data_IF_181325319791
#
_entry.id   IF_181325319791
#
_cell.length_a   1.000
_cell.length_b   1.000
_cell.length_c   1.000
_cell.angle_alpha   90.00
_cell.angle_beta   90.00
_cell.angle_gamma   90.00
#
_symmetry.space_group_name_H-M   'P 1'
#
loop_
_entity.id
_entity.type
_entity.pdbx_description
1 polymer ?
#
# COMPACT_ATOMS: atom_id res chain seq x y z
N UNK A 1 31.79 16.56 44.34
CA UNK A 1 31.62 16.85 42.82
C UNK A 1 31.42 15.30 42.80
N UNK A 2 29.84 14.83 41.92
CA UNK A 2 30.51 13.14 41.53
C UNK A 2 29.25 13.32 40.53
N UNK A 3 29.71 13.52 39.58
CA UNK A 3 28.66 13.33 37.70
C UNK A 3 27.67 11.90 37.90
N UNK A 4 26.55 12.63 37.66
CA UNK A 4 25.12 11.86 36.80
C UNK A 4 25.46 11.01 36.26
N UNK A 5 25.48 9.69 36.24
CA UNK A 5 25.02 8.89 34.85
C UNK A 5 23.77 9.04 35.05
N UNK A 6 23.34 9.54 33.88
CA UNK A 6 21.84 9.65 33.21
C UNK A 6 22.15 8.32 32.30
N UNK A 7 21.36 7.32 32.57
CA UNK A 7 20.97 6.07 31.59
C UNK A 7 20.20 6.81 30.43
N UNK A 8 21.39 6.27 29.92
CA UNK A 8 20.20 6.61 28.09
C UNK A 8 19.46 5.95 27.90
N UNK A 9 18.27 6.17 27.71
CA UNK A 9 16.77 5.56 27.15
C UNK A 9 17.76 4.76 25.81
N UNK A 10 17.62 3.74 25.78
CA UNK A 10 17.47 3.09 24.13
C UNK A 10 16.82 3.40 23.16
N UNK A 11 17.14 3.85 22.30
CA UNK A 11 16.97 5.03 21.17
C UNK A 11 15.59 3.92 20.27
N UNK A 12 14.66 4.87 19.97
CA UNK A 12 13.64 4.31 19.52
C UNK A 12 13.70 3.24 18.44
N UNK A 13 13.32 1.88 18.72
CA UNK A 13 14.01 0.42 17.85
C UNK A 13 13.30 0.91 16.61
N UNK A 14 14.01 1.32 15.41
CA UNK A 14 13.58 1.24 13.95
C UNK A 14 12.99 -0.16 13.76
N UNK A 15 11.73 -0.21 13.22
CA UNK A 15 10.65 -1.17 13.10
C UNK A 15 12.07 -2.27 11.99
N UNK A 16 12.24 -3.58 12.37
CA UNK A 16 13.36 -4.20 12.15
C UNK A 16 12.23 -5.23 11.05
N UNK A 17 11.69 -5.10 10.03
CA UNK A 17 10.84 -5.50 8.97
C UNK A 17 10.96 -5.66 7.54
N UNK A 18 12.36 -6.39 7.65
CA UNK A 18 12.85 -6.29 6.20
C UNK A 18 12.77 -7.69 5.59
N UNK A 19 11.31 -8.26 5.71
CA UNK A 19 11.27 -10.05 4.76
C UNK A 19 12.43 -9.68 3.32
N UNK A 20 12.86 -10.23 3.40
CA UNK A 20 13.94 -10.36 1.46
C UNK A 20 12.95 -11.18 0.45
N UNK A 21 12.53 -10.35 -0.49
CA UNK A 21 12.22 -11.48 -1.27
C UNK A 21 12.85 -11.73 -2.52
N UNK A 22 12.88 -13.09 -3.32
CA UNK A 22 14.05 -13.60 -3.89
C UNK A 22 12.89 -13.55 -5.16
N UNK A 23 14.02 -13.49 -6.23
CA UNK A 23 13.56 -14.09 -7.80
C UNK A 23 12.46 -15.26 -8.03
N UNK A 24 11.62 -15.19 -8.69
CA UNK A 24 10.58 -16.42 -9.20
C UNK A 24 9.67 -16.41 -7.66
N UNK A 25 9.97 -15.44 -6.69
CA UNK A 25 9.03 -15.28 -5.50
C UNK A 25 7.73 -14.88 -5.92
N UNK A 26 6.33 -15.57 -5.66
CA UNK A 26 5.02 -15.51 -5.79
C UNK A 26 4.59 -14.29 -5.16
N UNK A 27 3.77 -13.45 -4.59
CA UNK A 27 3.18 -12.49 -4.12
C UNK A 27 1.45 -12.46 -4.43
N UNK A 28 0.89 -12.20 -3.15
CA UNK A 28 -0.04 -11.68 -3.21
C UNK A 28 -0.32 -10.53 -2.43
N UNK A 29 -1.12 -9.31 -2.93
CA UNK A 29 -1.18 -7.90 -1.93
C UNK A 29 -2.81 -8.24 -0.92
N UNK A 30 -2.91 -8.74 0.48
CA UNK A 30 -4.01 -8.58 0.61
C UNK A 30 -4.29 -7.26 1.25
N UNK A 31 -5.48 -6.61 1.48
CA UNK A 31 -5.80 -5.44 2.04
C UNK A 31 -6.91 -5.28 2.61
N UNK A 32 -7.08 -4.90 4.53
CA UNK A 32 -8.12 -5.03 5.03
C UNK A 32 -7.65 -3.69 5.81
N UNK A 33 -8.93 -2.82 5.62
CA UNK A 33 -8.88 -1.48 5.96
C UNK A 33 -9.86 -1.83 7.47
N UNK A 34 -8.92 -0.97 8.69
CA UNK A 34 -9.55 -1.12 9.80
C UNK A 34 -11.14 -0.03 10.67
N UNK A 35 -11.51 0.61 9.34
CA UNK A 35 -12.54 1.32 9.22
C UNK A 35 -12.99 1.38 7.74
N UNK A 36 -14.40 2.01 7.86
CA UNK A 36 -15.39 2.50 6.47
C UNK A 36 -14.37 3.70 6.15
N UNK A 37 -13.80 3.28 4.70
CA UNK A 37 -13.55 4.38 3.76
C UNK A 37 -13.00 4.47 2.38
N UNK A 38 -12.22 5.39 1.68
CA UNK A 38 -11.98 4.60 0.55
C UNK A 38 -10.25 4.15 0.39
N UNK A 39 -9.89 3.42 -0.20
CA UNK A 39 -8.94 2.61 -0.49
C UNK A 39 -8.21 2.87 -1.92
N UNK A 40 -7.14 3.42 -1.98
CA UNK A 40 -6.10 3.29 -3.12
C UNK A 40 -4.91 2.26 -3.50
N UNK A 41 -4.28 1.96 -4.08
CA UNK A 41 -3.28 0.63 -3.82
C UNK A 41 -2.60 0.81 -5.51
N UNK A 42 -1.33 1.63 -5.58
CA UNK A 42 -0.72 1.86 -6.80
C UNK A 42 0.66 0.98 -6.85
N UNK A 43 1.13 0.63 -7.71
CA UNK A 43 2.62 -0.50 -8.29
C UNK A 43 3.21 0.61 -8.50
N UNK A 44 4.88 1.32 -7.93
CA UNK A 44 5.44 1.85 -8.87
C UNK A 44 6.94 1.14 -8.48
N UNK A 45 7.49 1.60 -10.02
CA UNK A 45 9.04 1.64 -10.33
C UNK A 45 9.72 2.60 -9.92
N UNK A 46 10.84 2.65 -9.04
CA UNK A 46 11.64 3.80 -9.03
C UNK A 46 11.28 4.75 -9.74
N UNK A 47 11.20 6.01 -9.76
CA UNK A 47 11.36 7.09 -10.84
C UNK A 47 10.45 6.78 -11.73
N UNK A 48 9.78 6.06 -11.95
CA UNK A 48 8.38 5.70 -12.89
C UNK A 48 7.04 6.19 -12.28
N UNK A 49 5.74 6.17 -13.67
CA UNK A 49 4.52 6.48 -13.54
C UNK A 49 4.13 5.32 -12.50
N UNK A 50 3.30 5.44 -11.80
CA UNK A 50 2.59 4.14 -10.64
C UNK A 50 2.01 3.74 -11.60
N UNK A 51 1.76 2.31 -11.33
CA UNK A 51 0.33 1.54 -11.89
C UNK A 51 -1.00 1.08 -10.90
N UNK A 52 -2.01 1.80 -11.13
CA UNK A 52 -3.01 1.52 -9.69
C UNK A 52 -3.50 0.44 -10.46
N UNK A 53 -3.48 -0.52 -8.92
CA UNK A 53 -4.03 -1.91 -8.86
C UNK A 53 -5.62 -2.14 -7.95
N UNK A 54 -5.69 -0.78 -7.61
CA UNK A 54 -7.19 -0.60 -6.90
C UNK A 54 -7.63 0.73 -7.06
N UNK A 55 -8.70 1.04 -7.24
CA UNK A 55 -10.08 0.10 -7.53
C UNK A 55 -9.44 -0.52 -8.88
N UNK A 56 -9.68 -1.77 -8.97
CA UNK A 56 -9.94 -3.01 -10.05
C UNK A 56 -11.35 -3.31 -10.24
N UNK A 57 -11.73 -3.66 -11.83
CA UNK A 57 -13.03 -3.96 -12.24
C UNK A 57 -13.65 -5.22 -11.83
N UNK A 58 -12.39 -6.41 -11.36
CA UNK A 58 -13.00 -7.86 -10.94
C UNK A 58 -12.97 -7.49 -9.30
N UNK A 59 -12.50 -6.59 -8.97
CA UNK A 59 -12.52 -6.45 -6.81
C UNK A 59 -13.34 -5.44 -6.62
N UNK A 60 -14.64 -5.74 -5.85
CA UNK A 60 -15.23 -4.83 -5.03
C UNK A 60 -16.34 -3.94 -6.37
N UNK A 61 -16.64 -4.82 -7.63
CA UNK A 61 -16.99 -4.62 -8.07
C UNK A 61 -16.62 -2.98 -9.25
N UNK A 62 -15.13 -3.16 -8.66
CA UNK A 62 -14.58 -1.76 -9.46
C UNK A 62 -14.72 -0.40 -8.66
N UNK A 63 -15.24 -0.67 -7.70
CA UNK A 63 -15.65 0.66 -6.74
C UNK A 63 -14.50 0.57 -5.53
N UNK A 64 -13.83 1.80 -4.81
CA UNK A 64 -12.85 2.10 -4.37
C UNK A 64 -13.23 2.28 -2.56
N UNK A 65 -14.62 1.97 -2.16
CA UNK A 65 -15.14 2.03 -1.33
C UNK A 65 -14.87 1.20 -0.26
N UNK A 66 -13.86 0.86 0.99
CA UNK A 66 -13.97 -0.33 1.26
C UNK A 66 -14.87 0.01 2.75
N UNK A 67 -15.08 -1.58 3.21
CA UNK A 67 -15.61 -1.76 4.46
C UNK A 67 -14.84 -2.32 5.75
N UNK A 68 -15.01 -1.92 6.95
CA UNK A 68 -14.39 -1.97 7.93
C UNK A 68 -14.04 -3.82 7.47
N UNK A 69 -12.88 -4.00 8.35
CA UNK A 69 -11.98 -5.73 8.28
C UNK A 69 -12.42 -6.52 6.98
N UNK A 70 -12.93 -5.91 5.96
CA UNK A 70 -13.26 -6.45 4.72
C UNK A 70 -11.96 -6.52 3.86
N UNK A 71 -11.61 -8.03 3.97
CA UNK A 71 -10.22 -8.61 2.92
C UNK A 71 -10.57 -8.69 1.75
N UNK A 72 -9.37 -7.76 1.15
CA UNK A 72 -9.55 -7.48 -0.95
C UNK A 72 -7.98 -8.32 -0.71
N UNK A 73 -8.00 -9.09 -1.80
CA UNK A 73 -7.14 -9.54 -2.98
C UNK A 73 -6.88 -9.38 -4.20
N UNK A 74 -6.10 -8.27 -4.16
CA UNK A 74 -5.60 -7.76 -5.37
C UNK A 74 -4.90 -8.22 -6.65
N UNK A 75 -5.24 -8.67 -7.43
CA UNK A 75 -4.84 -8.83 -8.58
C UNK A 75 -3.74 -8.18 -9.06
N UNK A 76 -2.24 -8.38 -9.63
CA UNK A 76 -1.02 -7.39 -10.36
C UNK A 76 -1.80 -6.91 -11.82
N UNK A 77 -1.29 -5.79 -11.76
CA UNK A 77 -1.67 -4.68 -12.77
C UNK A 77 -2.19 -5.85 -14.47
N UNK A 78 -1.10 -6.51 -15.19
CA UNK A 78 -1.34 -7.29 -15.80
C UNK A 78 -1.41 -8.55 -15.75
N UNK A 79 -2.38 -8.63 -15.18
CA UNK A 79 -3.21 -10.39 -14.44
C UNK A 79 -4.27 -10.46 -16.05
N UNK A 80 -3.53 -11.39 -16.62
CA UNK A 80 -4.58 -11.80 -17.88
C UNK A 80 -6.08 -12.63 -17.16
N UNK A 81 -5.95 -13.09 -15.94
CA UNK A 81 -7.03 -13.97 -15.73
C UNK A 81 -8.46 -13.47 -15.18
N UNK A 82 -9.32 -13.78 -14.95
CA UNK A 82 -11.04 -13.25 -14.90
C UNK A 82 -10.81 -13.37 -13.57
N UNK A 83 -11.15 -14.23 -12.68
CA UNK A 83 -10.46 -14.52 -11.67
C UNK A 83 -9.02 -13.88 -10.48
N UNK A 84 -9.29 -13.09 -9.71
CA UNK A 84 -8.08 -12.12 -9.16
C UNK A 84 -7.04 -13.29 -8.65
N UNK A 85 -7.56 -14.55 -8.23
CA UNK A 85 -7.49 -15.05 -7.31
C UNK A 85 -6.58 -16.71 -7.85
N UNK A 86 -6.24 -16.05 -9.47
CA UNK A 86 -5.66 -17.42 -10.18
C UNK A 86 -3.89 -16.14 -10.60
N UNK A 87 -4.39 -15.17 -10.21
CA UNK A 87 -2.82 -14.30 -10.66
C UNK A 87 -1.93 -14.12 -9.19
N UNK A 88 -0.38 -13.53 -9.54
CA UNK A 88 0.36 -13.70 -8.61
C UNK A 88 1.40 -12.75 -9.22
N UNK A 89 2.26 -11.69 -8.58
CA UNK A 89 2.88 -10.97 -8.59
C UNK A 89 4.23 -11.68 -8.36
N UNK A 90 5.01 -11.45 -9.73
CA UNK A 90 6.09 -12.58 -10.00
C UNK A 90 7.49 -11.69 -9.67
N UNK A 91 8.15 -11.71 -8.41
CA UNK A 91 9.55 -11.11 -8.25
C UNK A 91 10.35 -10.97 -9.19
N UNK A 92 11.17 -10.45 -9.51
CA UNK A 92 11.84 -9.92 -10.85
C UNK A 92 13.22 -9.64 -10.15
N UNK A 93 14.38 -10.17 -10.74
CA UNK A 93 15.37 -9.08 -10.54
C UNK A 93 16.07 -7.95 -10.92
N UNK A 94 14.92 -7.15 -11.17
CA UNK A 94 14.79 -6.06 -11.95
C UNK A 94 15.97 -5.36 -10.65
N UNK A 95 17.15 -4.29 -11.08
CA UNK A 95 17.55 -3.42 -10.26
C UNK A 95 16.95 -2.32 -9.57
N UNK A 96 16.00 -2.31 -10.06
CA UNK A 96 15.10 -0.64 -9.94
C UNK A 96 14.40 -0.99 -8.71
N UNK A 97 14.03 -0.45 -7.99
CA UNK A 97 13.19 -0.17 -6.64
C UNK A 97 11.73 -0.08 -6.86
N UNK A 98 10.89 -1.01 -6.44
CA UNK A 98 9.34 -1.01 -6.30
C UNK A 98 9.08 -0.86 -5.16
N UNK A 99 7.92 -0.28 -5.14
CA UNK A 99 6.68 0.35 -3.99
C UNK A 99 5.42 -0.42 -4.48
N UNK A 100 5.07 -0.66 -3.32
CA UNK A 100 3.13 -0.68 -2.85
C UNK A 100 3.12 0.39 -2.54
N UNK A 101 2.51 1.78 -3.13
CA UNK A 101 1.38 3.14 -2.46
C UNK A 101 0.05 2.69 -1.84
N UNK A 102 0.49 2.97 -1.02
CA UNK A 102 -1.03 2.47 -0.08
C UNK A 102 -1.90 3.92 0.25
N UNK A 103 -2.53 4.17 -0.19
CA UNK A 103 -3.76 5.86 0.49
C UNK A 103 -5.17 5.16 0.51
N UNK A 104 -5.29 5.11 1.57
CA UNK A 104 -6.69 4.82 2.59
C UNK A 104 -7.28 6.51 2.96
N UNK A 105 -8.39 6.89 2.68
CA UNK A 105 -8.96 8.06 3.00
C UNK A 105 -10.40 7.71 4.01
N UNK A 106 -10.92 8.59 4.58
CA UNK A 106 -12.15 8.58 5.45
C UNK A 106 -13.13 9.61 4.16
N UNK A 107 -12.60 10.03 3.14
CA UNK A 107 -13.71 11.17 2.21
C UNK A 107 -12.96 10.90 0.78
N UNK A 108 -13.81 11.03 -0.29
CA UNK A 108 -13.46 10.61 -1.44
C UNK A 108 -12.33 10.98 -2.08
N UNK A 109 -10.83 10.90 -2.75
CA UNK A 109 -10.47 11.40 -3.28
C UNK A 109 -10.59 12.25 -4.78
N UNK A 110 -10.94 13.30 -4.73
CA UNK A 110 -11.65 13.83 -6.41
C UNK A 110 -10.29 13.88 -7.34
N UNK A 111 -9.19 14.19 -7.24
CA UNK A 111 -7.78 13.96 -8.04
C UNK A 111 -7.59 13.00 -8.04
N UNK A 112 -8.17 11.54 -7.96
CA UNK A 112 -7.87 10.11 -7.85
C UNK A 112 -9.11 9.27 -8.63
N UNK A 113 -9.13 8.33 -9.35
CA UNK A 113 -9.82 7.23 -10.45
C UNK A 113 -11.04 6.73 -9.10
N UNK A 114 -11.86 7.32 -8.59
CA UNK A 114 -12.64 6.87 -7.78
C UNK A 114 -13.74 5.37 -7.93
N UNK A 115 -13.83 4.83 -9.39
CA UNK A 115 -14.35 3.56 -9.95
C UNK A 115 -13.67 3.44 -10.82
N UNK A 116 -13.74 2.23 -11.44
CA UNK A 116 -13.63 1.11 -12.41
C UNK A 116 -14.47 1.85 -13.65
N UNK A 117 -14.02 2.34 -14.48
CA UNK A 117 -15.51 3.26 -15.69
C UNK A 117 -16.08 4.50 -15.84
N UNK A 118 -15.50 4.80 -14.48
CA UNK A 118 -16.12 6.03 -14.30
C UNK A 118 -16.50 7.28 -15.27
N UNK A 119 -15.50 7.80 -16.07
CA UNK A 119 -15.77 8.79 -17.40
C UNK A 119 -14.43 8.32 -18.36
N UNK A 120 -15.27 8.58 -19.43
CA UNK A 120 -13.78 8.18 -20.52
C UNK A 120 -12.36 8.32 -20.69
N UNK A 121 -12.24 9.96 -19.66
CA UNK A 121 -11.03 10.17 -19.49
C UNK A 121 -10.01 9.59 -18.16
N UNK A 122 -10.93 9.14 -17.64
CA UNK A 122 -10.96 8.30 -15.78
C UNK A 122 -10.89 6.54 -16.49
N UNK A 123 -11.38 6.35 -17.31
CA UNK A 123 -11.48 5.18 -17.95
C UNK A 123 -9.85 4.90 -18.64
N UNK A 124 -9.81 5.98 -19.60
CA UNK A 124 -8.26 5.58 -20.21
C UNK A 124 -6.97 5.81 -19.09
N UNK A 125 -6.89 6.78 -18.03
CA UNK A 125 -6.28 6.47 -16.98
C UNK A 125 -6.37 5.57 -16.60
N UNK A 126 -7.59 5.06 -15.87
CA UNK A 126 -7.77 3.57 -15.60
C UNK A 126 -7.51 2.42 -16.34
N UNK A 127 -7.85 2.33 -17.28
CA UNK A 127 -7.45 1.35 -18.56
C UNK A 127 -6.25 1.23 -18.99
N UNK A 128 -5.17 2.19 -18.97
CA UNK A 128 -3.96 2.09 -19.25
C UNK A 128 -3.42 1.97 -17.57
N UNK A 129 -4.14 2.27 -16.54
CA UNK A 129 -3.91 1.74 -15.37
C UNK A 129 -2.50 2.80 -15.00
N UNK A 130 -2.50 3.62 -15.53
CA UNK A 130 -1.30 4.70 -15.05
C UNK A 130 -1.41 5.73 -14.22
N UNK A 131 -0.62 6.18 -13.28
CA UNK A 131 -0.64 7.56 -11.97
C UNK A 131 0.96 8.30 -12.36
N UNK A 132 0.55 9.65 -13.37
CA UNK A 132 1.67 10.22 -13.58
C UNK A 132 2.69 10.32 -12.02
N UNK A 133 3.59 10.40 -12.42
CA UNK A 133 4.80 10.31 -11.17
C UNK A 133 4.43 11.61 -10.18
N UNK A 134 4.51 12.58 -11.14
CA UNK A 134 4.15 14.24 -10.41
C UNK A 134 3.49 14.12 -9.35
N UNK A 135 2.14 13.41 -9.77
CA UNK A 135 1.05 13.47 -8.90
C UNK A 135 1.05 12.38 -7.60
N UNK A 136 2.13 11.48 -8.19
CA UNK A 136 2.52 10.08 -6.69
C UNK A 136 3.13 11.23 -5.73
N UNK A 137 4.71 12.32 -6.31
CA UNK A 137 5.44 13.01 -5.68
C UNK A 137 4.71 14.03 -4.89
N UNK A 138 3.97 14.72 -5.49
CA UNK A 138 2.80 15.96 -4.80
C UNK A 138 2.20 14.78 -3.42
N UNK A 139 1.42 13.75 -3.48
CA UNK A 139 0.72 12.87 -2.48
C UNK A 139 2.14 12.82 -1.23
N UNK A 140 3.10 12.14 -1.96
CA UNK A 140 4.25 11.73 -0.83
C UNK A 140 4.61 12.58 -0.09
N UNK A 141 4.44 13.96 -1.04
CA UNK A 141 4.93 15.18 0.27
C UNK A 141 3.70 15.25 1.00
N UNK A 142 2.52 15.42 0.84
CA UNK A 142 1.84 15.63 1.78
C UNK A 142 1.55 14.85 2.83
N UNK A 143 1.88 13.41 2.33
CA UNK A 143 2.03 12.26 3.52
C UNK A 143 3.13 12.34 4.30
N UNK A 144 4.12 13.57 4.53
CA UNK A 144 4.82 13.81 5.54
C UNK A 144 4.69 13.96 6.69
N UNK A 145 3.35 14.94 6.37
CA UNK A 145 2.77 15.21 7.19
C UNK A 145 1.71 14.59 8.24
N UNK A 146 1.87 13.43 7.68
CA UNK A 146 0.92 12.10 8.15
C UNK A 146 1.83 11.51 9.19
N UNK A 147 1.78 11.60 10.44
CA UNK A 147 2.17 10.52 11.78
C UNK A 147 1.85 9.50 11.28
N UNK A 148 2.16 8.19 11.02
CA UNK A 148 2.06 7.00 10.70
C UNK A 148 3.30 5.83 11.29
N UNK A 149 2.36 5.07 11.72
CA UNK A 149 3.20 3.56 12.53
C UNK A 149 3.77 2.26 11.19
N UNK A 150 4.22 1.67 11.03
CA UNK A 150 4.11 0.63 10.26
C UNK A 150 4.33 -0.61 11.29
N UNK A 151 3.55 -1.59 11.62
CA UNK A 151 4.14 -2.66 12.31
C UNK A 151 3.97 -4.19 11.09
N UNK A 152 5.25 -5.27 11.34
CA UNK A 152 4.80 -6.20 11.29
C UNK A 152 3.97 -7.20 11.87
N UNK A 153 3.51 -8.31 11.24
CA UNK A 153 2.31 -9.09 11.35
C UNK A 153 2.29 -8.85 13.43
N UNK A 154 0.70 -8.69 13.51
CA UNK A 154 0.45 -8.71 14.79
C UNK A 154 0.35 -9.97 15.42
N UNK A 155 1.21 -10.35 16.79
CA UNK A 155 1.28 -11.33 17.26
C UNK A 155 0.08 -12.61 17.49
N UNK A 156 -0.89 -12.04 17.40
CA UNK A 156 -2.49 -12.02 17.28
C UNK A 156 -3.13 -12.61 15.93
N UNK A 157 -2.53 -12.36 15.17
CA UNK A 157 -3.07 -12.70 13.87
C UNK A 157 -3.24 -13.95 13.56
N UNK A 158 -4.52 -14.64 13.66
CA UNK A 158 -4.87 -16.25 13.46
C UNK A 158 -5.01 -17.15 12.21
N UNK A 159 -5.47 -16.28 11.41
CA UNK A 159 -5.25 -16.58 9.83
C UNK A 159 -4.32 -17.21 9.39
N UNK A 160 -4.01 -18.11 9.00
CA UNK A 160 -3.03 -18.89 8.08
C UNK A 160 -2.42 -18.04 6.87
N UNK A 161 -3.64 -17.36 6.20
CA UNK A 161 -3.17 -16.88 4.81
C UNK A 161 -2.13 -15.31 4.96
N UNK A 162 -2.63 -14.87 6.21
CA UNK A 162 -1.63 -13.75 6.53
C UNK A 162 -0.56 -13.84 6.99
N UNK A 163 0.26 -14.70 6.24
CA UNK A 163 1.96 -14.98 6.48
C UNK A 163 2.78 -14.09 6.06
N UNK A 164 2.43 -12.79 5.86
CA UNK A 164 3.12 -11.28 5.19
C UNK A 164 2.16 -10.27 5.24
N UNK A 165 1.59 -9.91 6.59
CA UNK A 165 0.96 -8.55 6.89
C UNK A 165 1.52 -7.54 7.21
N UNK A 166 1.22 -6.19 6.29
CA UNK A 166 1.83 -4.93 7.22
C UNK A 166 0.93 -4.18 7.63
N UNK A 167 0.90 -3.94 8.79
CA UNK A 167 -0.03 -2.99 9.25
C UNK A 167 0.27 -1.66 9.44
N UNK A 168 -0.34 -0.89 9.24
CA UNK A 168 -0.38 0.66 8.94
C UNK A 168 -1.22 1.15 10.34
N UNK A 169 -0.80 2.27 11.24
CA UNK A 169 -1.69 2.85 12.28
C UNK A 169 -1.24 4.39 12.05
N UNK A 170 -2.54 5.18 11.74
CA UNK A 170 -2.48 6.89 11.51
C UNK A 170 -2.05 7.01 13.22
N UNK A 171 -1.67 7.56 13.53
CA UNK A 171 -0.95 8.28 14.47
C UNK A 171 -0.83 9.52 14.93
N UNK A 172 -1.15 10.40 13.76
CA UNK A 172 -1.72 12.28 13.92
C UNK A 172 -2.95 12.11 15.16
N UNK A 173 -2.84 12.94 15.64
CA UNK A 173 -4.02 13.08 16.72
C UNK A 173 -4.76 14.62 16.21
N UNK A 174 -4.66 15.24 15.55
CA UNK A 174 -5.01 16.52 14.95
C UNK A 174 -5.91 16.14 13.74
N UNK A 175 -6.02 15.11 12.85
CA UNK A 175 -6.40 14.84 12.02
C UNK A 175 -5.95 13.62 11.24
N UNK A 176 -7.33 12.40 11.18
CA UNK A 176 -7.31 11.26 11.11
C UNK A 176 -8.11 10.72 9.68
N UNK A 177 -8.23 11.95 9.07
CA UNK A 177 -8.88 11.66 7.21
C UNK A 177 -8.08 10.78 6.77
N UNK A 178 -6.27 11.12 6.49
CA UNK A 178 -5.76 9.90 5.66
C UNK A 178 -4.72 9.42 6.16
N UNK A 179 -4.42 8.48 5.29
CA UNK A 179 -3.00 7.78 5.85
C UNK A 179 -2.25 7.08 3.95
N UNK A 180 -1.06 8.10 3.38
CA UNK A 180 -0.45 7.33 2.59
C UNK A 180 0.89 6.85 3.18
N UNK A 181 0.97 5.68 3.19
CA UNK A 181 2.21 4.58 2.77
C UNK A 181 2.81 4.36 1.58
N UNK A 182 4.26 4.21 1.35
CA UNK A 182 4.99 3.79 0.63
C UNK A 182 5.70 2.47 1.20
N UNK A 183 4.93 1.15 0.97
CA UNK A 183 5.83 -0.28 1.29
C UNK A 183 7.00 -0.88 0.42
N UNK A 184 8.26 -0.84 0.73
CA UNK A 184 9.27 -1.08 -0.85
C UNK A 184 9.02 -2.36 -0.49
N UNK A 185 9.22 -2.83 -2.05
CA UNK A 185 9.58 -4.82 -2.04
C UNK A 185 10.45 -4.70 -1.75
N UNK A 186 11.22 -5.34 -0.44
CA UNK A 186 12.57 -5.79 -0.46
C UNK A 186 13.77 -6.86 -1.37
N UNK A 187 13.92 -7.15 -2.33
CA UNK A 187 14.71 -7.60 -3.09
C UNK A 187 15.91 -8.52 -2.27
N UNK A 188 15.97 -9.45 -2.12
CA UNK A 188 17.65 -10.04 -2.36
C UNK A 188 18.44 -10.33 -3.21
N UNK A 189 19.46 -9.97 -3.27
CA UNK A 189 20.58 -9.94 -4.14
C UNK A 189 21.11 -11.41 -3.98
#
# INVERSE_FOLDING_TARGET
>A
MSINRVRERPCAQRPRHRRVFHNGDQLRLGVTANQDGFLYVIYQKEGQDGLIMFPDSRVNNGENDVTKNQEFILPPVNCPAPDPNECWYKVTNEPTKEFFIIVFSRDQIVDLPNKAGANEAVREALASGVLKKEVIDSYMKSARMQDYKIYGRPANAKNPGSRYAVWVTNTNRADNEDIIVRVPLNKGS
#
